data_IF_859736833998
#
_entry.id   IF_859736833998
#
_cell.length_a   1.000
_cell.length_b   1.000
_cell.length_c   1.000
_cell.angle_alpha   90.00
_cell.angle_beta   90.00
_cell.angle_gamma   90.00
#
_symmetry.space_group_name_H-M   'P 1'
#
loop_
_entity.id
_entity.type
_entity.pdbx_description
1 polymer ?
#
# COMPACT_ATOMS: atom_id res chain seq x y z
N UNK A 1 31.83 52.33 2.07
CA UNK A 1 31.11 50.42 0.58
C UNK A 1 29.77 50.50 1.06
N UNK A 2 28.82 50.49 0.44
CA UNK A 2 27.53 50.75 0.49
C UNK A 2 27.06 48.79 0.29
N UNK A 3 26.64 48.95 1.27
CA UNK A 3 25.93 47.53 1.18
C UNK A 3 24.55 47.60 0.30
N UNK A 4 25.13 47.23 -0.76
CA UNK A 4 23.68 46.92 -1.60
C UNK A 4 22.58 45.18 -0.99
N UNK A 5 21.63 45.75 -0.42
CA UNK A 5 20.36 44.56 0.20
C UNK A 5 20.92 43.96 -0.81
N UNK A 6 21.15 42.70 -1.08
CA UNK A 6 20.88 41.42 -1.92
C UNK A 6 20.53 40.19 -1.09
N UNK A 7 19.21 39.71 -1.89
CA UNK A 7 19.01 38.70 -1.34
C UNK A 7 19.24 37.38 -1.82
N UNK A 8 20.17 36.59 -0.94
CA UNK A 8 20.62 35.12 -1.43
C UNK A 8 19.67 34.25 -1.29
N UNK A 9 18.85 33.82 -2.11
CA UNK A 9 18.31 32.17 -2.01
C UNK A 9 19.06 31.51 -2.32
N UNK A 10 18.99 30.08 -1.48
CA UNK A 10 19.28 28.65 -1.52
C UNK A 10 18.63 28.22 -3.02
N UNK A 11 19.50 27.71 -4.06
CA UNK A 11 18.80 27.05 -5.26
C UNK A 11 18.43 25.89 -5.41
N UNK A 12 17.81 25.31 -3.79
CA UNK A 12 16.93 24.42 -3.99
C UNK A 12 16.17 24.45 -2.85
N UNK A 13 14.87 23.56 -2.55
CA UNK A 13 14.04 24.16 -1.69
C UNK A 13 14.33 22.35 -0.23
N UNK A 14 14.25 22.65 0.29
CA UNK A 14 14.64 21.70 1.93
C UNK A 14 14.13 20.40 1.28
N UNK A 15 15.23 19.64 1.34
CA UNK A 15 14.73 18.28 0.91
C UNK A 15 13.83 17.59 1.97
N UNK A 16 12.75 16.68 1.78
CA UNK A 16 12.03 16.35 2.21
C UNK A 16 12.29 14.55 2.84
N UNK A 17 12.84 13.62 3.77
CA UNK A 17 13.36 12.84 4.27
C UNK A 17 11.64 12.51 3.87
N UNK A 18 11.63 10.87 2.49
CA UNK A 18 10.99 10.20 2.13
C UNK A 18 10.80 8.71 2.82
N UNK A 19 9.50 8.16 3.32
CA UNK A 19 9.71 6.70 3.57
C UNK A 19 10.17 5.77 2.40
N UNK A 20 10.69 4.60 3.29
CA UNK A 20 10.69 3.65 2.35
C UNK A 20 9.23 3.25 1.37
N UNK A 21 9.07 2.48 0.13
CA UNK A 21 7.67 1.83 -0.30
C UNK A 21 7.61 0.84 -0.20
N UNK A 22 6.86 0.39 1.08
CA UNK A 22 6.77 -1.18 0.39
C UNK A 22 5.75 -2.06 0.16
N UNK A 23 4.71 -1.04 0.17
CA UNK A 23 3.74 -1.29 -0.09
C UNK A 23 3.62 -2.57 -2.26
N UNK A 24 5.14 -1.71 -2.92
CA UNK A 24 5.32 -2.36 -3.71
C UNK A 24 6.47 -4.06 -3.89
N UNK A 25 6.99 -4.00 -2.65
CA UNK A 25 7.29 -5.47 -2.75
C UNK A 25 6.07 -6.57 -1.86
N UNK A 26 5.37 -5.89 -1.25
CA UNK A 26 4.46 -6.80 -0.82
C UNK A 26 2.95 -6.81 -1.44
N UNK A 27 2.33 -6.05 -2.50
CA UNK A 27 1.21 -5.95 -2.89
C UNK A 27 1.41 -6.47 -3.95
N UNK A 28 0.25 -7.40 -4.90
CA UNK A 28 0.61 -7.63 -6.10
C UNK A 28 -0.59 -6.63 -6.81
N UNK A 29 0.44 -5.76 -7.39
CA UNK A 29 -0.15 -4.75 -8.26
C UNK A 29 -0.26 -5.26 -9.62
N UNK A 30 -1.51 -4.84 -9.90
CA UNK A 30 -2.07 -5.07 -11.29
C UNK A 30 -3.52 -4.06 -12.10
N UNK A 31 -2.92 -3.67 -13.04
CA UNK A 31 -3.63 -2.91 -13.89
C UNK A 31 -4.66 -3.68 -14.82
N UNK A 32 -6.34 -3.08 -14.49
CA UNK A 32 -6.92 -3.59 -14.91
C UNK A 32 -8.19 -2.61 -15.44
N UNK A 33 -9.36 -3.11 -16.50
CA UNK A 33 -10.13 -2.39 -16.57
C UNK A 33 -11.72 -2.85 -15.80
N UNK A 34 -11.38 -3.18 -15.41
CA UNK A 34 -12.93 -4.08 -14.86
C UNK A 34 -13.04 -3.71 -13.27
N UNK A 35 -14.25 -3.11 -12.77
CA UNK A 35 -14.50 -2.28 -11.59
C UNK A 35 -14.36 -3.08 -10.51
N UNK A 36 -14.81 -4.47 -10.34
CA UNK A 36 -14.74 -5.81 -9.29
C UNK A 36 -13.71 -6.83 -10.02
N UNK A 37 -13.40 -7.36 -8.74
CA UNK A 37 -12.43 -8.40 -9.63
C UNK A 37 -12.45 -9.28 -7.88
N UNK A 38 -13.23 -10.52 -8.13
CA UNK A 38 -13.06 -11.91 -7.65
C UNK A 38 -11.83 -12.75 -7.39
N UNK A 39 -11.78 -12.98 -6.23
CA UNK A 39 -11.01 -13.85 -5.84
C UNK A 39 -11.24 -15.01 -4.93
N UNK A 40 -12.34 -16.30 -6.12
CA UNK A 40 -12.84 -17.34 -5.44
C UNK A 40 -11.02 -18.57 -4.83
N UNK A 41 -11.65 -18.60 -3.29
CA UNK A 41 -10.55 -20.10 -3.21
C UNK A 41 -11.37 -20.99 -2.29
N UNK A 42 -11.32 -22.13 -2.25
CA UNK A 42 -11.33 -23.33 -1.70
C UNK A 42 -10.60 -24.23 -0.67
N UNK A 43 -11.04 -24.08 -0.07
CA UNK A 43 -11.00 -25.23 1.83
C UNK A 43 -10.03 -26.67 1.03
N UNK A 44 -8.75 -26.65 1.51
CA UNK A 44 -8.55 -27.70 1.03
C UNK A 44 -8.89 -28.65 2.00
N UNK A 45 -9.23 -30.32 1.02
CA UNK A 45 -9.71 -31.35 1.26
C UNK A 45 -8.79 -32.14 2.18
N UNK A 46 -9.47 -32.58 3.54
CA UNK A 46 -9.12 -33.07 4.23
C UNK A 46 -9.36 -34.72 3.79
N UNK A 47 -7.57 -35.50 3.65
CA UNK A 47 -7.68 -37.36 3.62
C UNK A 47 -8.28 -37.81 5.02
N UNK A 48 -8.94 -38.49 4.63
CA UNK A 48 -9.75 -39.99 5.42
C UNK A 48 -8.90 -40.78 5.86
N UNK A 49 -8.93 -41.78 6.74
CA UNK A 49 -8.84 -43.25 6.92
C UNK A 49 -9.70 -43.52 7.60
N UNK A 50 -9.29 -44.86 6.43
CA UNK A 50 -10.70 -45.78 6.66
C UNK A 50 -10.62 -47.21 6.97
N UNK A 51 -10.95 -48.06 7.61
CA UNK A 51 -10.73 -49.63 7.69
C UNK A 51 -11.62 -50.48 6.64
N UNK A 52 -10.71 -51.15 6.04
CA UNK A 52 -11.58 -52.12 4.73
C UNK A 52 -12.80 -53.08 5.08
N UNK A 53 -13.84 -52.51 4.16
CA UNK A 53 -15.08 -52.94 4.41
C UNK A 53 -16.51 -52.25 5.46
N UNK A 54 -15.58 -50.99 5.69
CA UNK A 54 -16.33 -49.90 6.18
C UNK A 54 -16.52 -48.66 5.23
N UNK A 55 -18.23 -48.16 5.11
CA UNK A 55 -18.70 -46.78 4.35
C UNK A 55 -17.61 -45.49 4.45
N UNK A 56 -17.42 -44.68 3.41
CA UNK A 56 -16.74 -43.70 3.68
C UNK A 56 -18.11 -42.32 3.71
N UNK A 57 -17.54 -41.84 4.50
CA UNK A 57 -18.36 -40.66 4.51
C UNK A 57 -17.59 -39.53 3.64
N UNK A 58 -18.35 -38.73 2.82
CA UNK A 58 -17.63 -37.76 1.98
C UNK A 58 -18.06 -36.55 2.68
N UNK A 59 -16.23 -35.86 2.48
CA UNK A 59 -15.89 -34.66 3.19
C UNK A 59 -16.93 -33.36 2.25
N UNK A 60 -17.34 -32.38 2.88
CA UNK A 60 -18.07 -30.95 2.00
C UNK A 60 -16.78 -30.20 2.17
N UNK A 61 -16.55 -29.61 0.93
CA UNK A 61 -16.13 -28.66 0.35
C UNK A 61 -16.33 -27.32 0.17
N UNK A 62 -15.68 -26.54 1.11
CA UNK A 62 -16.43 -25.19 0.44
C UNK A 62 -15.62 -24.07 -0.25
N UNK A 63 -16.50 -23.07 -0.56
CA UNK A 63 -15.61 -22.22 -1.48
C UNK A 63 -16.16 -20.87 -1.17
N UNK A 64 -15.05 -20.27 -0.87
CA UNK A 64 -15.97 -19.00 -0.87
C UNK A 64 -14.89 -17.73 -1.30
N UNK A 65 -15.74 -16.80 -1.50
CA UNK A 65 -15.70 -15.42 -2.60
C UNK A 65 -15.13 -14.34 -2.00
N UNK A 66 -13.79 -13.84 -2.25
CA UNK A 66 -13.59 -12.50 -1.75
C UNK A 66 -13.64 -11.61 -2.81
N UNK A 67 -14.05 -10.52 -3.03
CA UNK A 67 -14.08 -9.31 -3.40
C UNK A 67 -13.56 -8.42 -3.27
N UNK A 68 -12.58 -7.20 -4.46
CA UNK A 68 -12.08 -6.15 -4.06
C UNK A 68 -12.40 -5.45 -5.40
N UNK A 69 -12.63 -4.46 -4.90
CA UNK A 69 -13.50 -3.00 -5.79
C UNK A 69 -12.59 -2.11 -6.01
N UNK A 70 -12.78 -1.41 -7.26
CA UNK A 70 -12.10 -0.07 -7.31
C UNK A 70 -13.13 1.31 -7.24
N UNK A 71 -13.45 1.85 -6.24
CA UNK A 71 -14.23 2.66 -5.55
C UNK A 71 -13.58 4.26 -6.16
N UNK A 72 -12.47 4.08 -5.57
CA UNK A 72 -11.78 6.00 -4.99
C UNK A 72 -10.76 6.46 -5.79
N UNK A 73 -10.49 7.30 -6.25
CA UNK A 73 -9.12 7.69 -7.03
C UNK A 73 -8.69 8.53 -5.94
N UNK A 74 -7.13 8.82 -6.10
CA UNK A 74 -6.55 9.97 -5.21
C UNK A 74 -5.37 10.94 -6.29
N UNK A 75 -5.53 11.54 -6.50
CA UNK A 75 -4.68 12.79 -7.17
C UNK A 75 -3.73 14.10 -6.70
N UNK A 76 -3.27 14.09 -7.46
CA UNK A 76 -2.36 15.05 -7.05
C UNK A 76 -2.63 16.59 -8.11
N UNK A 77 -2.53 17.69 -7.71
CA UNK A 77 -2.96 18.42 -9.12
C UNK A 77 -2.15 19.77 -8.63
N UNK A 78 -0.64 20.44 -9.28
CA UNK A 78 -0.25 21.71 -8.68
C UNK A 78 -0.61 22.66 -9.80
N UNK A 79 -1.00 23.60 -10.01
CA UNK A 79 -1.20 24.67 -11.12
C UNK A 79 0.00 25.67 -10.84
N UNK A 80 0.19 25.72 -12.12
CA UNK A 80 1.83 26.52 -12.88
C UNK A 80 1.52 27.49 -13.34
N UNK A 81 1.01 28.66 -13.25
CA UNK A 81 1.23 29.75 -14.19
C UNK A 81 2.28 30.56 -14.56
N UNK A 82 2.33 31.48 -16.10
CA UNK A 82 3.32 31.78 -16.45
C UNK A 82 4.41 32.72 -15.60
N UNK A 83 3.16 33.45 -14.63
CA UNK A 83 3.98 34.33 -13.84
C UNK A 83 5.05 33.48 -12.68
N UNK A 84 4.17 32.61 -12.20
CA UNK A 84 5.44 31.82 -11.12
C UNK A 84 6.41 31.58 -11.89
N UNK A 85 6.42 30.70 -13.29
CA UNK A 85 7.40 30.61 -13.94
C UNK A 85 8.58 31.57 -14.10
N UNK A 86 8.27 32.81 -14.12
CA UNK A 86 8.92 33.85 -14.04
C UNK A 86 9.57 33.82 -13.12
N UNK A 87 8.81 34.44 -12.52
CA UNK A 87 9.64 34.42 -11.03
C UNK A 87 10.14 33.80 -10.15
N UNK A 88 9.80 32.31 -10.11
CA UNK A 88 10.33 31.68 -9.41
C UNK A 88 11.94 31.08 -9.65
N UNK A 89 12.98 31.40 -9.50
CA UNK A 89 14.32 31.12 -9.89
C UNK A 89 15.16 29.89 -8.91
N UNK A 90 14.60 29.22 -7.93
CA UNK A 90 14.77 28.52 -7.05
C UNK A 90 14.68 27.02 -7.19
N UNK A 91 13.68 26.93 -7.62
CA UNK A 91 12.92 25.50 -7.44
C UNK A 91 12.62 24.82 -9.16
N UNK A 92 12.76 23.94 -9.56
CA UNK A 92 12.36 23.80 -11.28
C UNK A 92 10.94 22.77 -11.49
N UNK A 93 10.72 22.75 -12.05
CA UNK A 93 8.91 22.14 -12.73
C UNK A 93 9.32 20.77 -12.38
N UNK A 94 10.70 20.21 -12.55
CA UNK A 94 10.57 19.31 -12.19
C UNK A 94 10.56 18.39 -10.88
N UNK A 95 11.56 19.10 -9.92
CA UNK A 95 11.37 18.60 -8.24
C UNK A 95 9.97 19.00 -7.70
N UNK A 96 9.36 19.85 -8.24
CA UNK A 96 7.61 19.53 -8.00
C UNK A 96 7.05 18.34 -8.63
N UNK A 97 7.18 18.07 -9.73
CA UNK A 97 6.48 16.61 -10.19
C UNK A 97 7.53 15.04 -9.21
N UNK A 98 8.64 15.57 -8.92
CA UNK A 98 9.43 14.54 -8.18
C UNK A 98 8.56 14.55 -6.75
N UNK A 99 8.24 16.10 -5.92
CA UNK A 99 7.12 15.92 -4.84
C UNK A 99 5.92 15.05 -4.93
N UNK A 100 5.09 15.54 -6.27
CA UNK A 100 3.95 14.66 -6.26
C UNK A 100 3.95 13.48 -6.52
N UNK A 101 5.26 12.72 -7.07
CA UNK A 101 5.34 11.28 -7.00
C UNK A 101 5.13 11.04 -5.58
N UNK A 102 6.17 11.32 -5.13
CA UNK A 102 6.55 11.02 -3.77
C UNK A 102 5.49 10.59 -2.76
N UNK A 103 4.55 12.24 -2.78
CA UNK A 103 3.29 12.08 -2.30
C UNK A 103 2.02 11.08 -2.20
N UNK A 104 1.96 10.91 -3.63
CA UNK A 104 1.11 9.61 -4.28
C UNK A 104 1.17 8.46 -3.52
N UNK A 105 2.65 8.52 -3.71
CA UNK A 105 3.20 6.60 -3.29
C UNK A 105 3.50 6.69 -1.55
N UNK A 106 3.24 7.74 -1.09
CA UNK A 106 3.24 7.42 0.61
C UNK A 106 1.75 7.65 1.02
N UNK A 107 0.56 8.42 0.13
CA UNK A 107 -0.54 7.98 0.17
C UNK A 107 -1.19 6.59 0.08
N UNK A 108 -0.52 5.88 -0.93
CA UNK A 108 -0.68 4.46 -1.14
C UNK A 108 -0.29 3.67 0.04
N UNK A 109 0.98 3.87 0.47
CA UNK A 109 1.57 3.54 1.53
C UNK A 109 0.73 3.45 3.08
N UNK A 110 0.36 4.67 3.24
CA UNK A 110 -0.96 4.88 4.33
C UNK A 110 -1.93 3.82 4.56
N UNK A 111 -2.78 3.58 3.05
CA UNK A 111 -4.02 2.84 2.63
C UNK A 111 -3.60 1.23 2.80
N UNK A 112 -2.59 0.77 2.50
CA UNK A 112 -1.90 -0.55 2.98
C UNK A 112 -1.83 -0.69 4.12
N UNK A 113 -1.09 0.11 5.24
CA UNK A 113 -1.15 -0.05 6.35
C UNK A 113 -2.40 0.23 6.97
N UNK A 114 -3.32 1.17 6.86
CA UNK A 114 -5.11 1.37 6.95
C UNK A 114 -5.29 -0.12 7.07
N UNK A 115 -5.14 -1.04 6.38
CA UNK A 115 -6.17 -2.85 5.97
C UNK A 115 -4.75 -3.64 6.71
N UNK A 116 -4.24 -3.22 7.63
CA UNK A 116 -3.57 -4.53 8.38
C UNK A 116 -4.55 -4.96 9.30
N UNK A 117 -6.12 -4.90 9.20
CA UNK A 117 -7.03 -5.23 9.93
C UNK A 117 -6.87 -6.90 9.76
N UNK A 118 -6.90 -6.80 7.29
CA UNK A 118 -7.61 -7.55 6.75
C UNK A 118 -6.13 -8.80 6.92
N UNK A 119 -4.93 -8.36 7.32
CA UNK A 119 -4.14 -9.04 7.70
C UNK A 119 -4.27 -10.30 8.62
N UNK A 120 -3.51 -11.69 8.09
CA UNK A 120 -3.13 -12.61 9.27
C UNK A 120 -2.77 -12.34 10.32
N UNK A 121 -3.43 -12.06 10.99
CA UNK A 121 -3.05 -11.30 12.69
C UNK A 121 -2.87 -12.45 13.67
N UNK A 122 -1.72 -12.81 13.94
CA UNK A 122 -1.33 -13.87 14.84
C UNK A 122 -1.16 -13.61 16.27
N UNK A 123 -2.40 -14.12 17.03
CA UNK A 123 -2.78 -13.07 18.24
C UNK A 123 -1.84 -13.93 19.63
N UNK A 124 -1.84 -14.23 21.16
CA UNK A 124 -1.04 -15.09 21.65
C UNK A 124 -1.91 -16.19 22.05
N UNK A 125 -3.94 -15.92 20.98
CA UNK A 125 -4.02 -17.40 21.02
C UNK A 125 -4.38 -18.03 20.33
N UNK A 126 -3.75 -17.89 19.33
CA UNK A 126 -3.44 -18.69 17.80
C UNK A 126 -1.90 -18.98 17.53
N UNK A 127 -0.95 -18.71 18.51
CA UNK A 127 0.39 -19.45 18.73
C UNK A 127 0.16 -20.20 19.85
N UNK A 128 -0.86 -20.74 20.48
CA UNK A 128 -0.83 -21.88 21.62
C UNK A 128 -0.50 -21.13 22.75
N UNK A 129 -0.96 -20.08 22.90
CA UNK A 129 -1.20 -19.56 24.45
C UNK A 129 -1.73 -20.62 25.95
N UNK A 130 -0.02 -21.65 26.01
CA UNK A 130 -0.17 -21.78 27.34
C UNK A 130 1.34 -20.60 28.21
N UNK A 131 0.54 -20.26 29.17
CA UNK A 131 0.69 -19.39 29.98
C UNK A 131 2.36 -19.43 30.53
N UNK A 132 3.27 -18.84 29.87
CA UNK A 132 5.06 -18.89 30.49
C UNK A 132 5.42 -18.20 29.16
N UNK A 133 6.61 -16.84 29.88
CA UNK A 133 7.00 -16.30 29.07
C UNK A 133 7.40 -16.98 27.61
N UNK A 134 7.84 -16.13 26.70
CA UNK A 134 8.74 -16.06 25.24
C UNK A 134 9.91 -15.86 25.81
N UNK A 135 10.65 -16.13 26.26
CA UNK A 135 12.18 -15.97 26.71
C UNK A 135 13.07 -15.79 24.90
#
# INVERSE_FOLDING_TARGET
>A
MAIVVSEAFETKLQERLSAPLVWKEICKVTYTNTGTLHNPYLTDAVVGTGTRGTGYTSTATATTDEEVSITDYSYCAQHIDEADLAQKSFSDMMEIADNMAVMLNEKLETAMLAEHAQWTNFDNASIGGSAGNIT
#
